data_IF_427953724522
#
_entry.id   IF_427953724522
#
_cell.length_a   1.000
_cell.length_b   1.000
_cell.length_c   1.000
_cell.angle_alpha   90.00
_cell.angle_beta   90.00
_cell.angle_gamma   90.00
#
_symmetry.space_group_name_H-M   'P 1'
#
loop_
_entity.id
_entity.type
_entity.pdbx_description
1 polymer ?
#
# COMPACT_ATOMS: atom_id res chain seq x y z
N UNK A 1 -2.27 22.08 1.92
CA UNK A 1 -1.80 20.61 2.76
C UNK A 1 -3.42 19.48 2.01
N UNK A 2 -2.67 18.78 1.13
CA UNK A 2 -3.66 17.37 0.80
C UNK A 2 -4.35 16.89 1.90
N UNK A 3 -5.34 16.76 2.64
CA UNK A 3 -5.49 16.12 3.76
C UNK A 3 -5.68 14.84 3.30
N UNK A 4 -5.55 13.35 4.16
CA UNK A 4 -6.10 12.11 3.60
C UNK A 4 -7.46 11.88 3.17
N UNK A 5 -8.58 12.86 3.73
CA UNK A 5 -9.33 12.62 3.68
C UNK A 5 -10.08 13.24 1.91
N UNK A 6 -9.32 13.68 0.91
CA UNK A 6 -9.48 14.53 0.15
C UNK A 6 -9.17 13.37 -0.82
N UNK A 7 -7.96 12.20 -0.79
CA UNK A 7 -7.27 11.36 -1.03
C UNK A 7 -8.74 10.27 -1.04
N UNK A 8 -9.14 10.26 -0.20
CA UNK A 8 -10.18 8.98 0.40
C UNK A 8 -10.79 8.82 -1.17
N UNK A 9 -11.39 10.11 -1.32
CA UNK A 9 -12.51 9.62 -2.75
C UNK A 9 -12.21 9.43 -3.66
N UNK A 10 -10.62 10.02 -4.44
CA UNK A 10 -10.12 9.74 -5.64
C UNK A 10 -9.39 7.85 -5.59
N UNK A 11 -9.21 8.09 -4.13
CA UNK A 11 -8.70 6.66 -3.56
C UNK A 11 -9.68 5.20 -4.18
N UNK A 12 -10.87 5.43 -3.09
CA UNK A 12 -12.11 4.97 -3.15
C UNK A 12 -12.26 4.01 -5.26
N UNK A 13 -12.41 5.41 -6.07
CA UNK A 13 -13.04 5.31 -7.38
C UNK A 13 -11.72 5.22 -8.35
N UNK A 14 -10.67 5.37 -7.74
CA UNK A 14 -9.57 4.67 -8.75
C UNK A 14 -8.69 3.16 -8.27
N UNK A 15 -8.97 2.84 -7.13
CA UNK A 15 -8.33 1.95 -6.94
C UNK A 15 -9.35 0.19 -7.13
N UNK A 16 -8.48 -0.29 -7.50
CA UNK A 16 -8.98 -1.80 -8.07
C UNK A 16 -9.14 -2.49 -6.26
N UNK A 17 -10.30 -3.89 -6.76
CA UNK A 17 -10.29 -4.54 -5.71
C UNK A 17 -8.78 -5.31 -5.59
N UNK A 18 -7.94 -6.14 -6.38
CA UNK A 18 -6.64 -6.46 -5.89
C UNK A 18 -5.99 -5.68 -5.61
N UNK A 19 -5.60 -4.05 -5.92
CA UNK A 19 -4.98 -3.27 -5.14
C UNK A 19 -5.45 -2.98 -3.80
N UNK A 20 -6.68 -3.33 -3.62
CA UNK A 20 -6.91 -2.91 -2.04
C UNK A 20 -6.88 -3.98 -1.36
N UNK A 21 -6.61 -5.47 -1.68
CA UNK A 21 -6.43 -6.40 -1.09
C UNK A 21 -5.14 -6.33 -0.59
N UNK A 22 -4.06 -6.15 -1.67
CA UNK A 22 -2.49 -6.37 -1.62
C UNK A 22 -2.31 -5.80 -0.43
N UNK A 23 -2.98 -4.09 -0.65
CA UNK A 23 -2.29 -2.91 0.15
C UNK A 23 -2.63 -3.10 1.87
N UNK A 24 -4.16 -4.10 1.94
CA UNK A 24 -4.68 -4.54 2.89
C UNK A 24 -3.48 -5.95 3.72
N UNK A 25 -3.03 -6.61 2.88
CA UNK A 25 -1.77 -7.39 3.18
C UNK A 25 -0.87 -6.73 3.50
N UNK A 26 -0.04 -5.91 2.66
CA UNK A 26 1.27 -4.66 3.42
C UNK A 26 0.73 -4.20 4.92
N UNK A 27 0.02 -3.70 4.57
CA UNK A 27 -0.27 -2.92 6.21
C UNK A 27 -0.67 -3.73 6.74
N UNK A 28 -1.38 -5.37 6.96
CA UNK A 28 -1.00 -6.17 7.82
C UNK A 28 0.17 -6.69 8.18
N UNK A 29 1.36 -7.26 7.40
CA UNK A 29 2.23 -7.25 7.58
C UNK A 29 3.59 -6.41 8.27
N UNK A 30 3.19 -5.31 8.22
CA UNK A 30 3.87 -4.27 8.82
C UNK A 30 3.25 -3.93 10.13
N UNK A 31 2.48 -4.28 10.60
CA UNK A 31 1.54 -4.55 11.69
C UNK A 31 0.65 -3.11 12.12
N UNK A 32 0.43 -2.47 11.03
CA UNK A 32 -0.50 -1.19 11.24
C UNK A 32 -1.97 -1.69 11.19
N UNK A 33 -2.88 -2.75 10.48
CA UNK A 33 -3.62 -3.65 10.64
C UNK A 33 -3.43 -4.72 11.47
N UNK A 34 -4.74 -5.06 12.54
CA UNK A 34 -4.39 -6.45 13.02
C UNK A 34 -5.40 -6.65 12.35
N UNK A 35 -4.93 -8.54 11.76
CA UNK A 35 -5.30 -9.37 11.52
C UNK A 35 -7.26 -9.43 11.58
N UNK A 36 -7.92 -9.62 12.76
CA UNK A 36 -9.00 -9.34 13.47
C UNK A 36 -9.94 -7.95 12.71
N UNK A 37 -8.95 -6.55 12.50
CA UNK A 37 -9.70 -5.53 11.95
C UNK A 37 -9.65 -5.70 10.82
N UNK A 38 -8.29 -6.14 9.63
CA UNK A 38 -8.53 -6.07 8.37
C UNK A 38 -9.91 -7.75 8.19
N UNK A 39 -9.99 -8.65 8.89
CA UNK A 39 -11.16 -9.28 8.30
C UNK A 39 -12.44 -8.56 8.96
N UNK A 40 -12.68 -7.87 9.92
CA UNK A 40 -13.97 -7.57 10.10
C UNK A 40 -14.20 -6.52 9.21
N UNK A 41 -13.23 -5.52 8.30
CA UNK A 41 -13.46 -4.86 7.25
C UNK A 41 -13.94 -5.32 6.08
N UNK A 42 -13.03 -6.48 5.67
CA UNK A 42 -13.43 -7.33 4.71
C UNK A 42 -14.68 -8.07 4.77
N UNK A 43 -15.50 -8.47 6.03
CA UNK A 43 -16.58 -9.20 5.99
C UNK A 43 -17.59 -8.24 6.12
N UNK A 44 -17.25 -6.91 7.02
CA UNK A 44 -18.92 -6.17 7.25
C UNK A 44 -18.66 -5.10 6.33
N UNK A 45 -17.95 -5.55 4.73
CA UNK A 45 -18.53 -4.09 4.04
C UNK A 45 -18.58 -4.82 2.70
N UNK A 46 -19.27 -4.71 2.21
CA UNK A 46 -20.02 -5.51 0.51
C UNK A 46 -18.65 -5.27 -0.77
N UNK A 47 -18.80 -3.87 -0.55
CA UNK A 47 -18.24 -2.82 -1.87
C UNK A 47 -17.05 -2.45 -2.00
N UNK A 48 -16.16 -2.56 -2.80
CA UNK A 48 -15.08 -2.07 -2.67
C UNK A 48 -14.65 -0.59 -1.61
N UNK A 49 -15.59 0.04 -2.29
CA UNK A 49 -15.33 1.49 -1.62
C UNK A 49 -16.00 1.86 -0.47
N UNK A 50 -16.57 0.86 0.23
CA UNK A 50 -16.97 0.96 1.74
C UNK A 50 -15.34 0.27 2.09
N UNK A 51 -15.07 -1.05 1.44
CA UNK A 51 -13.66 -1.96 2.31
C UNK A 51 -12.63 -0.24 2.05
N UNK A 52 -12.19 0.01 1.02
CA UNK A 52 -11.18 1.38 0.76
C UNK A 52 -11.49 2.24 1.99
N UNK A 53 -12.53 2.63 2.28
CA UNK A 53 -12.97 4.07 3.41
C UNK A 53 -12.42 3.71 4.36
N UNK A 54 -12.91 2.21 4.77
CA UNK A 54 -12.68 1.96 6.24
C UNK A 54 -10.78 1.25 6.53
N UNK A 55 -10.36 1.04 5.02
CA UNK A 55 -9.18 0.64 5.29
C UNK A 55 -8.10 2.12 5.61
N UNK A 56 -8.41 3.10 5.15
CA UNK A 56 -7.95 4.59 5.19
C UNK A 56 -8.43 5.46 6.59
N UNK A 57 -9.77 5.23 7.22
CA UNK A 57 -9.99 5.36 8.19
C UNK A 57 -9.38 4.31 9.56
N UNK A 58 -9.01 3.41 9.29
CA UNK A 58 -8.42 2.38 9.75
C UNK A 58 -6.64 2.99 10.22
N UNK A 59 -6.46 2.88 8.89
CA UNK A 59 -4.95 3.70 8.96
C UNK A 59 -4.81 5.23 9.46
N UNK A 60 -5.91 5.61 9.84
CA UNK A 60 -5.70 7.44 10.30
C UNK A 60 -6.02 7.17 11.55
N UNK A 61 -6.62 6.20 11.79
CA UNK A 61 -6.72 6.28 13.59
C UNK A 61 -5.53 5.05 13.86
N UNK A 62 -4.85 4.99 13.73
CA UNK A 62 -3.15 5.07 13.94
C UNK A 62 -2.55 5.60 14.39
N UNK A 63 -2.52 6.35 13.22
CA UNK A 63 -1.70 7.53 13.18
C UNK A 63 -1.20 8.23 11.80
N UNK A 64 -0.25 9.40 11.79
CA UNK A 64 -0.08 9.61 10.82
C UNK A 64 1.54 9.04 9.85
N UNK A 65 1.88 8.39 10.88
CA UNK A 65 3.03 7.14 10.52
C UNK A 65 2.83 6.35 9.35
N UNK A 66 1.64 5.74 9.90
CA UNK A 66 0.70 4.73 9.12
C UNK A 66 -0.20 5.44 8.13
N UNK A 67 -0.10 6.37 7.75
CA UNK A 67 -0.56 7.06 6.64
C UNK A 67 0.25 7.38 5.72
N UNK A 68 2.20 7.44 6.22
CA UNK A 68 2.82 7.58 5.21
C UNK A 68 3.19 6.31 4.68
N UNK A 69 3.29 5.42 5.59
CA UNK A 69 4.02 3.20 4.73
C UNK A 69 2.51 3.39 3.93
N UNK A 70 0.85 3.44 3.64
CA UNK A 70 -0.07 3.24 3.15
C UNK A 70 0.39 3.97 1.86
N UNK A 71 0.98 5.29 1.62
CA UNK A 71 1.40 6.12 0.78
C UNK A 71 2.31 5.42 -0.43
N UNK A 72 3.49 4.88 0.92
CA UNK A 72 4.91 4.10 0.16
C UNK A 72 4.48 2.93 -0.22
N UNK A 73 3.63 2.03 0.22
CA UNK A 73 2.68 0.60 -0.23
C UNK A 73 2.08 1.01 -1.58
N UNK A 74 1.31 2.26 -1.44
CA UNK A 74 0.69 2.48 -3.13
C UNK A 74 1.47 2.57 -4.12
N UNK A 75 2.91 3.40 -4.01
CA UNK A 75 3.29 4.20 -5.06
C UNK A 75 4.09 2.71 -5.21
N UNK A 76 4.86 1.85 -4.12
CA UNK A 76 5.28 0.79 -4.71
C UNK A 76 4.80 -0.33 -5.68
N UNK A 77 3.58 -0.48 -5.15
CA UNK A 77 2.67 -1.08 -5.70
C UNK A 77 2.05 -1.05 -7.48
N UNK A 78 1.53 1.05 -7.38
CA UNK A 78 1.15 1.78 -8.67
C UNK A 78 1.78 2.94 -8.50
N UNK A 79 2.53 3.19 -8.90
CA UNK A 79 3.02 4.23 -9.28
C UNK A 79 2.32 5.64 -9.88
N UNK A 80 1.44 4.83 -10.96
CA UNK A 80 0.66 5.62 -12.01
C UNK A 80 -0.30 6.22 -11.01
N UNK A 81 -1.42 5.18 -9.87
CA UNK A 81 -2.32 5.63 -9.17
C UNK A 81 -2.45 6.81 -8.54
N UNK A 82 -0.81 6.48 -7.87
CA UNK A 82 -0.08 7.41 -6.97
C UNK A 82 0.16 9.09 -7.27
N UNK A 83 0.65 9.07 -8.48
CA UNK A 83 0.90 10.65 -9.31
C UNK A 83 -0.85 10.82 -9.17
N UNK A 84 -1.46 9.81 -10.05
CA UNK A 84 -2.73 10.31 -9.93
C UNK A 84 -3.47 11.17 -8.98
N UNK A 85 -3.20 10.39 -8.11
CA UNK A 85 -3.89 10.92 -6.74
C UNK A 85 -2.70 12.19 -6.01
N UNK A 86 -2.12 12.46 -6.65
CA UNK A 86 -1.09 13.77 -6.45
C UNK A 86 -0.70 13.48 -4.73
N UNK A 87 -0.34 11.95 -4.34
CA UNK A 87 0.34 11.08 -3.62
C UNK A 87 1.71 10.90 -3.57
N UNK A 88 2.52 12.26 -4.08
CA UNK A 88 4.04 12.58 -4.02
C UNK A 88 4.68 12.37 -2.92
N UNK A 89 5.12 11.29 -2.52
CA UNK A 89 6.14 11.06 -1.38
C UNK A 89 7.39 12.29 -1.93
N UNK A 90 7.15 13.46 -1.40
CA UNK A 90 8.64 14.16 -1.51
C UNK A 90 9.53 13.16 -0.95
N UNK A 91 10.23 12.90 -1.72
CA UNK A 91 11.34 11.64 -1.31
C UNK A 91 12.47 13.08 -0.97
N UNK A 92 11.92 13.33 0.04
CA UNK A 92 12.99 14.63 0.90
C UNK A 92 14.20 13.69 1.55
N UNK A 93 15.07 13.53 0.87
CA UNK A 93 16.57 12.55 1.30
C UNK A 93 16.55 12.66 2.71
N UNK A 94 16.15 11.34 3.51
CA UNK A 94 16.27 11.26 4.65
C UNK A 94 17.10 9.84 4.99
N UNK A 95 18.63 9.77 4.50
CA UNK A 95 19.28 8.64 4.43
C UNK A 95 19.53 8.09 6.30
N UNK A 96 18.76 7.33 6.13
CA UNK A 96 18.50 6.95 7.73
C UNK A 96 17.25 6.26 8.07
N UNK A 97 16.77 4.97 7.47
CA UNK A 97 16.14 4.31 8.15
C UNK A 97 15.32 2.88 6.99
N UNK A 98 16.15 1.70 6.84
CA UNK A 98 15.98 0.64 6.15
C UNK A 98 14.86 -0.12 6.90
N UNK A 99 14.16 -0.11 6.86
CA UNK A 99 13.16 -1.39 6.74
C UNK A 99 11.61 -1.48 6.17
N UNK A 100 11.16 -2.12 5.46
CA UNK A 100 11.40 -3.67 5.09
C UNK A 100 10.70 -3.83 4.36
N UNK A 101 11.31 -4.22 3.07
CA UNK A 101 10.56 -4.79 2.00
C UNK A 101 9.63 -6.28 2.31
N UNK A 102 8.60 -6.15 1.74
CA UNK A 102 8.13 -7.64 2.11
C UNK A 102 8.64 -8.56 1.22
N UNK A 103 9.86 -9.10 0.92
CA UNK A 103 10.10 -10.13 0.00
C UNK A 103 8.64 -11.28 -0.11
N UNK A 104 8.47 -11.50 -1.51
CA UNK A 104 7.49 -12.56 -1.51
C UNK A 104 8.11 -12.62 -3.16
N UNK A 105 9.28 -13.53 -3.76
CA UNK A 105 10.00 -14.10 -5.20
C UNK A 105 9.34 -14.03 -6.28
N UNK A 106 9.73 -13.64 -7.33
CA UNK A 106 10.00 -14.26 -8.71
C UNK A 106 10.99 -14.47 -8.79
N UNK A 107 11.07 -15.97 -8.33
CA UNK A 107 12.12 -16.46 -8.87
C UNK A 107 12.51 -16.95 -10.55
N UNK A 108 13.23 -16.06 -11.32
CA UNK A 108 13.76 -16.42 -12.85
C UNK A 108 15.19 -17.26 -12.84
N UNK A 109 15.06 -18.22 -12.76
CA UNK A 109 16.11 -18.79 -13.40
C UNK A 109 16.51 -18.08 -14.83
N UNK A 110 17.42 -17.38 -14.47
CA UNK A 110 18.58 -17.54 -15.71
C UNK A 110 19.73 -18.37 -15.74
N UNK A 111 19.50 -19.42 -16.50
CA UNK A 111 20.37 -20.66 -16.63
C UNK A 111 21.49 -19.91 -17.55
N UNK A 112 22.88 -19.97 -16.96
CA UNK A 112 23.74 -20.79 -18.22
C UNK A 112 24.27 -20.47 -19.40
N UNK A 113 24.68 -19.40 -19.78
CA UNK A 113 25.86 -19.85 -21.46
C UNK A 113 27.22 -19.17 -20.91
N UNK A 114 27.92 -20.01 -20.44
CA UNK A 114 29.49 -20.87 -21.24
C UNK A 114 29.36 -19.72 -22.38
N UNK A 115 30.60 -19.31 -22.21
CA UNK A 115 31.95 -20.26 -21.95
C UNK A 115 33.15 -19.50 -22.28
N UNK A 116 34.27 -19.64 -21.96
CA UNK A 116 35.76 -19.79 -22.74
C UNK A 116 35.59 -19.11 -23.95
N UNK A 117 36.36 -18.19 -23.49
CA UNK A 117 37.92 -18.01 -24.57
C UNK A 117 38.03 -16.55 -24.12
#
# INVERSE_FOLDING_TARGET
EKTLLSVRAEFVRRVSEEVLKQLLDSLEADGVLNNLEKEEILEKHQTRADKARSTIDAVRKKGNDSCKMMIQHLQLKDATLSNQLGLSFALSAQPGEATQFCDAAVTAKSIVFKGLY
#
